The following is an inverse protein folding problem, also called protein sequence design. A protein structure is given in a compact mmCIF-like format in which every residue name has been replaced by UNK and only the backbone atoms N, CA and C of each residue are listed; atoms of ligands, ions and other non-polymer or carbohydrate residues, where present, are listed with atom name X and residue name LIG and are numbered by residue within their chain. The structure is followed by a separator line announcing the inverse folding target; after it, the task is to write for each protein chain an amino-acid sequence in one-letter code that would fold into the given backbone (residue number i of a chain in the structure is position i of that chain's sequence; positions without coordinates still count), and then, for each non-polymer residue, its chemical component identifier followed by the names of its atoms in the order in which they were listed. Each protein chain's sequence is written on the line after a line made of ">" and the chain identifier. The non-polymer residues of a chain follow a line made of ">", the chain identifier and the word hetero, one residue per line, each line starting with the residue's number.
data_IF_339834899873
#
_entry.id   IF_339834899873
#
_cell.length_a   1.000
_cell.length_b   1.000
_cell.length_c   1.000
_cell.angle_alpha   90.00
_cell.angle_beta   90.00
_cell.angle_gamma   90.00
#
_symmetry.space_group_name_H-M   'P 1'
#
loop_
_entity.id
_entity.type
_entity.pdbx_description
1 polymer ?
#
# COMPACT_ATOMS: atom_id res chain seq x y z
N UNK A 1 -2.43 -15.55 -20.01
CA UNK A 1 -2.21 -14.77 -19.11
C UNK A 1 -2.12 -15.02 -17.88
N UNK A 2 -1.54 -15.10 -16.72
CA UNK A 2 -1.19 -15.81 -15.74
C UNK A 2 -1.49 -14.70 -14.69
N UNK A 3 -2.87 -14.18 -14.67
CA UNK A 3 -3.58 -13.40 -13.50
C UNK A 3 -3.72 -14.02 -12.29
N UNK A 4 -2.67 -13.42 -11.39
CA UNK A 4 -2.70 -14.07 -9.47
C UNK A 4 -3.77 -12.98 -8.94
N UNK A 5 -4.74 -13.21 -8.00
CA UNK A 5 -5.96 -12.32 -7.54
C UNK A 5 -6.29 -12.67 -6.20
N UNK A 6 -5.71 -11.06 -5.16
CA UNK A 6 -5.93 -11.60 -3.76
C UNK A 6 -7.03 -11.61 -3.51
N UNK A 7 -7.52 -12.71 -2.38
CA UNK A 7 -8.98 -13.30 -1.54
C UNK A 7 -8.55 -13.08 -0.59
N UNK A 8 -10.02 -12.38 0.44
CA UNK A 8 -10.01 -12.47 1.31
C UNK A 8 -11.09 -13.41 2.11
N UNK A 9 -9.77 -14.07 2.94
CA UNK A 9 -10.55 -15.46 3.64
C UNK A 9 -10.87 -14.99 4.86
N UNK A 10 -11.92 -16.25 5.46
CA UNK A 10 -11.76 -16.60 7.02
C UNK A 10 -10.27 -16.47 7.99
N UNK A 11 -9.65 -16.44 6.80
CA UNK A 11 -7.92 -16.70 8.20
C UNK A 11 -7.00 -15.52 7.31
N UNK A 12 -8.08 -14.22 6.93
CA UNK A 12 -6.84 -13.09 6.20
C UNK A 12 -7.11 -13.03 4.59
N UNK A 13 -6.02 -12.55 4.22
CA UNK A 13 -5.94 -12.18 2.17
C UNK A 13 -4.94 -13.44 2.31
N UNK A 14 -5.36 -13.87 1.24
CA UNK A 14 -4.05 -14.84 0.27
C UNK A 14 -4.29 -14.54 -1.08
N UNK A 15 -3.04 -14.77 -1.77
CA UNK A 15 -2.95 -14.61 -3.07
C UNK A 15 -3.20 -15.97 -3.97
N UNK A 16 -3.94 -16.20 -4.60
CA UNK A 16 -4.61 -17.69 -5.26
C UNK A 16 -4.15 -17.23 -6.99
N UNK A 17 -3.99 -17.85 -7.35
CA UNK A 17 -4.05 -18.38 -8.95
C UNK A 17 -5.61 -17.48 -9.50
N UNK A 18 -5.77 -17.04 -10.42
CA UNK A 18 -7.53 -16.88 -11.36
C UNK A 18 -8.10 -17.84 -11.63
N UNK A 19 -7.29 -19.01 -11.73
CA UNK A 19 -7.80 -20.32 -12.28
C UNK A 19 -8.58 -21.26 -11.35
N UNK A 20 -8.01 -21.04 -9.96
CA UNK A 20 -8.16 -21.80 -9.33
C UNK A 20 -10.13 -21.41 -8.45
N UNK A 21 -10.23 -19.92 -8.95
CA UNK A 21 -11.72 -19.07 -8.76
C UNK A 21 -12.71 -19.32 -10.53
N UNK A 22 -12.05 -20.59 -11.16
CA UNK A 22 -13.14 -20.85 -12.49
C UNK A 22 -13.69 -22.01 -11.84
N UNK A 23 -14.72 -22.31 -11.94
CA UNK A 23 -15.54 -23.07 -11.79
C UNK A 23 -16.39 -23.65 -10.34
N UNK A 24 -16.29 -24.98 -9.32
CA UNK A 24 -16.72 -25.14 -8.48
C UNK A 24 -16.27 -24.42 -7.54
N UNK A 25 -14.63 -24.45 -7.63
CA UNK A 25 -14.31 -23.51 -6.79
C UNK A 25 -13.92 -22.34 -6.76
N UNK A 26 -14.80 -22.01 -5.58
CA UNK A 26 -14.90 -20.26 -5.18
C UNK A 26 -14.60 -20.04 -4.25
N UNK A 27 -14.58 -18.66 -4.12
CA UNK A 27 -13.79 -18.05 -2.50
C UNK A 27 -14.76 -18.87 -1.39
N UNK A 28 -16.05 -18.69 -1.87
CA UNK A 28 -16.93 -19.57 -0.52
C UNK A 28 -16.37 -20.97 -0.63
N UNK A 29 -16.19 -21.70 -1.45
CA UNK A 29 -15.55 -23.13 -1.41
C UNK A 29 -14.18 -22.79 -0.21
N UNK A 30 -13.60 -22.18 -0.95
CA UNK A 30 -12.17 -22.23 -0.16
C UNK A 30 -11.99 -21.64 1.60
N UNK A 31 -13.01 -20.56 1.52
CA UNK A 31 -13.94 -20.57 2.98
C UNK A 31 -14.10 -21.65 3.96
N UNK A 32 -15.35 -22.60 3.41
CA UNK A 32 -16.00 -23.18 3.60
C UNK A 32 -14.33 -24.57 4.15
N UNK A 33 -13.81 -24.49 3.48
CA UNK A 33 -12.44 -25.94 3.61
C UNK A 33 -11.64 -25.03 4.72
N UNK A 34 -11.62 -23.49 4.51
CA UNK A 34 -10.57 -23.34 5.72
C UNK A 34 -11.28 -23.13 7.09
N UNK A 35 -12.91 -23.15 6.78
CA UNK A 35 -13.54 -23.25 8.43
C UNK A 35 -13.33 -24.56 8.84
N UNK A 36 -13.94 -25.17 7.77
CA UNK A 36 -14.64 -26.96 8.14
C UNK A 36 -13.26 -27.70 8.61
N UNK A 37 -12.17 -27.74 7.93
CA UNK A 37 -10.72 -28.55 7.98
C UNK A 37 -9.71 -27.63 9.45
N UNK A 38 -10.04 -27.92 10.54
CA UNK A 38 -9.05 -27.51 10.74
C UNK A 38 -7.45 -27.58 10.11
N UNK A 39 -6.72 -29.02 9.74
CA UNK A 39 -5.92 -29.34 9.00
C UNK A 39 -5.67 -28.45 7.55
N UNK A 40 -6.40 -27.91 7.21
CA UNK A 40 -6.57 -27.24 5.99
C UNK A 40 -5.36 -26.97 5.89
N UNK A 41 -4.22 -27.39 4.60
CA UNK A 41 -3.53 -26.97 4.04
C UNK A 41 -3.56 -26.65 2.27
N UNK A 42 -3.59 -24.80 2.72
CA UNK A 42 -3.74 -23.89 1.15
C UNK A 42 -3.18 -24.35 0.19
N UNK A 43 -1.79 -25.07 0.55
CA UNK A 43 -0.79 -25.64 -0.54
C UNK A 43 -1.77 -26.57 -1.13
N UNK A 44 -1.92 -27.31 -0.35
CA UNK A 44 -2.55 -29.24 -0.78
C UNK A 44 -3.84 -28.87 -1.57
N UNK A 45 -4.56 -27.92 -1.16
CA UNK A 45 -5.19 -27.43 -2.01
C UNK A 45 -5.35 -26.89 -3.66
N UNK A 46 -4.67 -25.94 -3.12
CA UNK A 46 -3.94 -25.07 -4.94
C UNK A 46 -3.85 -26.64 -5.73
N UNK A 47 -2.64 -27.37 -4.80
CA UNK A 47 -2.28 -28.58 -5.63
C UNK A 47 -3.34 -29.52 -5.97
N UNK A 48 -4.58 -29.55 -5.98
CA UNK A 48 -5.01 -30.58 -5.71
C UNK A 48 -6.42 -30.02 -6.97
N UNK A 49 -6.57 -28.70 -6.66
CA UNK A 49 -7.23 -27.73 -8.12
C UNK A 49 -6.53 -28.17 -9.36
N UNK A 50 -4.96 -27.99 -8.71
CA UNK A 50 -4.24 -27.99 -9.95
C UNK A 50 -3.81 -29.39 -10.58
N UNK A 51 -4.18 -30.05 -9.85
CA UNK A 51 -4.27 -31.88 -10.47
C UNK A 51 -5.09 -31.95 -11.32
N UNK A 52 -6.48 -31.24 -11.77
CA UNK A 52 -7.01 -31.14 -12.97
C UNK A 52 -6.40 -30.41 -13.93
N UNK A 53 -5.31 -29.79 -13.75
CA UNK A 53 -4.42 -28.88 -15.32
C UNK A 53 -3.32 -29.54 -15.90
N UNK A 54 -3.51 -29.46 -16.89
CA UNK A 54 -2.39 -29.72 -18.26
C UNK A 54 -1.02 -29.80 -17.38
N UNK A 55 -0.73 -30.90 -17.47
CA UNK A 55 0.67 -30.95 -17.12
C UNK A 55 2.01 -30.16 -17.51
N UNK A 56 1.49 -29.80 -18.65
CA UNK A 56 2.84 -29.09 -19.33
C UNK A 56 3.13 -27.91 -18.67
N UNK A 57 2.12 -27.47 -17.72
CA UNK A 57 2.77 -25.86 -16.62
C UNK A 57 3.41 -26.32 -15.56
N UNK A 58 3.13 -27.45 -14.58
CA UNK A 58 3.74 -27.56 -13.54
C UNK A 58 5.39 -27.60 -13.26
N UNK A 59 6.25 -28.05 -14.06
CA UNK A 59 7.70 -27.69 -13.62
C UNK A 59 7.97 -26.35 -13.39
N UNK A 60 7.55 -25.48 -14.59
CA UNK A 60 7.84 -23.82 -14.41
C UNK A 60 7.20 -22.79 -13.09
N UNK A 61 5.88 -23.45 -12.87
CA UNK A 61 5.46 -23.29 -11.44
C UNK A 61 6.25 -23.18 -10.13
N UNK A 62 6.75 -24.76 -10.02
CA UNK A 62 7.13 -25.36 -9.09
C UNK A 62 8.46 -24.36 -8.22
N UNK A 63 9.39 -23.51 -9.71
CA UNK A 63 10.34 -23.08 -9.97
C UNK A 63 10.05 -21.53 -9.41
N UNK A 64 8.70 -21.11 -9.71
CA UNK A 64 8.48 -19.56 -9.31
C UNK A 64 7.72 -19.33 -8.09
N UNK A 65 7.34 -20.61 -7.94
CA UNK A 65 7.32 -20.39 -6.09
C UNK A 65 8.31 -20.66 -4.92
N UNK A 66 9.63 -21.07 -5.67
CA UNK A 66 10.89 -21.42 -5.01
C UNK A 66 11.14 -19.80 -5.42
N UNK A 67 10.89 -19.05 -5.92
CA UNK A 67 11.82 -18.18 -5.95
C UNK A 67 10.88 -16.95 -4.87
N UNK A 68 9.76 -17.10 -4.73
CA UNK A 68 8.57 -16.40 -4.00
C UNK A 68 9.07 -16.14 -2.45
N UNK A 69 9.69 -17.39 -2.33
CA UNK A 69 9.40 -17.10 -0.44
C UNK A 69 11.56 -17.06 -0.12
N UNK A 70 11.68 -16.94 -1.15
CA UNK A 70 12.97 -16.11 -0.87
C UNK A 70 13.01 -15.01 -0.67
N UNK A 71 11.68 -14.19 -1.26
CA UNK A 71 12.01 -12.95 -0.76
C UNK A 71 10.51 -12.41 0.18
N UNK A 72 10.05 -13.05 1.03
CA UNK A 72 9.31 -12.43 2.15
C UNK A 72 9.22 -11.01 2.58
N UNK A 73 10.98 -10.67 2.87
CA UNK A 73 10.94 -8.86 3.73
C UNK A 73 10.52 -7.95 2.63
N UNK A 74 10.18 -8.40 1.25
CA UNK A 74 9.29 -7.38 0.39
C UNK A 74 7.42 -7.50 0.11
N UNK A 75 7.31 -8.30 0.85
CA UNK A 75 5.44 -8.65 0.71
C UNK A 75 4.83 -7.33 1.16
N UNK A 76 4.98 -6.80 2.20
CA UNK A 76 4.62 -5.87 3.39
C UNK A 76 4.68 -4.80 1.97
N UNK A 77 5.64 -4.17 1.32
CA UNK A 77 5.77 -3.00 0.67
C UNK A 77 4.74 -3.48 -0.96
N UNK A 78 4.13 -4.72 -1.18
CA UNK A 78 3.51 -4.59 -2.20
C UNK A 78 2.24 -5.02 -1.78
N UNK A 79 1.87 -4.93 -1.21
CA UNK A 79 0.13 -5.06 -0.36
C UNK A 79 0.27 -3.56 -0.06
N UNK A 80 0.61 -2.83 0.71
CA UNK A 80 0.50 -1.52 1.22
C UNK A 80 0.51 -0.18 -0.23
N UNK A 81 1.28 -0.75 -1.68
CA UNK A 81 1.30 -0.20 -2.76
C UNK A 81 0.02 -0.73 -3.78
N UNK A 82 -0.89 -2.13 -3.26
CA UNK A 82 -1.84 -2.12 -3.98
C UNK A 82 -3.00 -1.58 -3.36
N UNK A 83 -2.82 -1.31 -1.92
CA UNK A 83 -3.87 -0.55 -1.20
C UNK A 83 -4.14 1.07 -1.97
N UNK A 84 -2.44 1.71 -1.91
CA UNK A 84 -2.45 2.79 -2.30
C UNK A 84 -2.99 3.15 -3.64
N UNK A 85 -3.08 2.04 -5.00
CA UNK A 85 -3.56 2.08 -5.90
C UNK A 85 -5.23 1.94 -6.10
N UNK A 86 -5.84 1.19 -5.09
CA UNK A 86 -6.99 1.42 -5.17
C UNK A 86 -7.83 1.99 -4.28
N UNK A 87 -7.31 2.61 -3.22
CA UNK A 87 -7.68 4.15 -2.86
C UNK A 87 -7.50 5.41 -3.52
N UNK A 88 -8.41 6.08 -4.07
CA UNK A 88 -8.10 7.04 -4.58
C UNK A 88 -7.44 8.04 -3.90
N UNK A 89 -6.34 8.44 -5.24
CA UNK A 89 -4.84 8.95 -4.73
C UNK A 89 -4.99 10.31 -3.45
N UNK A 90 -4.96 9.95 -2.17
CA UNK A 90 -4.74 11.38 -1.41
C UNK A 90 -4.15 12.64 -1.73
N UNK A 91 -4.89 13.24 -2.02
CA UNK A 91 -4.68 14.46 -2.63
C UNK A 91 -4.79 15.76 -2.01
N UNK A 92 -4.23 17.08 -2.44
CA UNK A 92 -4.47 18.27 -1.48
C UNK A 92 -3.83 19.35 -2.80
N UNK A 93 -5.19 19.87 -2.90
CA UNK A 93 -5.08 20.85 -4.41
C UNK A 93 -5.49 22.35 -3.52
N UNK A 94 -5.88 23.59 -4.21
CA UNK A 94 -6.78 24.57 -4.54
C UNK A 94 -7.90 24.46 -5.11
N UNK A 95 -8.93 24.44 -4.53
CA UNK A 95 -10.43 24.73 -5.35
C UNK A 95 -10.56 26.10 -5.88
N UNK A 96 -11.73 26.21 -7.22
CA UNK A 96 -11.72 27.34 -7.64
C UNK A 96 -11.80 28.42 -6.99
N UNK A 97 -12.35 28.48 -5.87
CA UNK A 97 -11.78 30.01 -5.11
C UNK A 97 -10.33 29.76 -4.54
N UNK A 98 -9.27 29.43 -4.71
CA UNK A 98 -7.82 29.04 -4.34
C UNK A 98 -8.07 28.75 -2.68
N UNK A 99 -8.74 28.36 -2.34
CA UNK A 99 -8.84 27.64 -0.92
C UNK A 99 -8.51 26.02 -0.84
N UNK A 100 -7.54 25.48 0.21
CA UNK A 100 -6.82 24.55 -0.09
C UNK A 100 -8.02 23.47 0.59
N UNK A 101 -7.91 22.62 -0.31
CA UNK A 101 -8.88 21.01 -0.34
C UNK A 101 -8.32 20.22 -0.30
N UNK A 102 -8.46 18.98 0.20
CA UNK A 102 -7.70 17.52 0.93
C UNK A 102 -9.26 16.15 -0.21
N UNK A 103 -9.16 15.76 -0.99
CA UNK A 103 -9.71 15.17 -2.00
C UNK A 103 -9.05 13.76 -1.24
N UNK A 104 -10.32 12.43 -1.40
CA UNK A 104 -9.75 11.10 -0.99
C UNK A 104 -9.67 10.77 0.48
N UNK A 105 -9.68 9.38 0.84
CA UNK A 105 -9.65 8.60 2.32
C UNK A 105 -8.57 8.65 2.41
N UNK A 106 -8.42 8.83 4.13
CA UNK A 106 -7.12 8.72 5.07
C UNK A 106 -7.09 6.96 5.05
N UNK A 107 -6.10 6.90 4.99
CA UNK A 107 -5.63 5.39 4.66
C UNK A 107 -4.70 5.09 6.22
N UNK A 108 -4.54 3.96 7.03
CA UNK A 108 -3.45 3.84 8.01
C UNK A 108 -2.47 4.11 7.99
N UNK A 109 -1.90 4.59 6.74
CA UNK A 109 -0.50 4.81 6.86
C UNK A 109 -0.34 6.56 7.58
N UNK A 110 -1.75 7.14 7.32
CA UNK A 110 -1.98 8.75 7.75
C UNK A 110 -2.39 8.52 9.33
N UNK A 111 -2.83 7.29 9.89
CA UNK A 111 -3.59 7.72 11.16
C UNK A 111 -2.01 7.14 11.82
N UNK A 112 -1.21 6.33 11.03
CA UNK A 112 0.22 5.74 11.78
C UNK A 112 0.94 7.19 11.82
N UNK A 113 1.19 7.80 10.95
CA UNK A 113 1.39 9.29 11.33
C UNK A 113 0.89 10.78 12.19
N UNK A 114 -0.18 10.40 12.12
CA UNK A 114 -0.76 11.23 13.21
C UNK A 114 -0.40 10.69 14.73
N UNK A 115 -0.53 8.92 14.53
CA UNK A 115 -0.38 8.40 16.05
C UNK A 115 0.86 9.03 16.46
N UNK A 116 2.13 8.65 15.81
CA UNK A 116 3.64 9.42 15.90
C UNK A 116 3.42 10.47 16.23
N UNK A 117 2.75 12.05 15.56
CA UNK A 117 3.06 13.02 16.34
C UNK A 117 2.15 13.50 17.13
N UNK A 118 1.28 12.12 17.90
CA UNK A 118 0.96 12.94 19.02
C UNK A 118 1.61 11.94 20.38
N UNK A 119 2.32 10.85 19.93
CA UNK A 119 2.53 10.19 20.72
C UNK A 119 3.96 10.25 20.71
N UNK A 120 4.71 10.48 20.25
CA UNK A 120 6.43 10.35 19.95
C UNK A 120 7.07 11.39 20.65
N UNK A 121 7.50 10.59 21.92
CA UNK A 121 8.47 12.16 22.60
C UNK A 121 9.72 12.42 21.20
N UNK A 122 9.99 13.58 21.34
CA UNK A 122 11.11 14.02 20.75
C UNK A 122 12.51 12.99 20.53
N UNK A 123 12.69 13.12 22.15
CA UNK A 123 14.02 12.50 21.79
C UNK A 123 13.82 10.41 22.14
N UNK A 124 12.32 9.76 22.23
CA UNK A 124 12.65 8.84 21.86
C UNK A 124 12.88 8.24 20.32
N UNK A 125 13.37 7.35 19.91
CA UNK A 125 13.70 6.76 18.99
C UNK A 125 12.31 6.44 18.10
N UNK A 126 11.94 6.94 17.02
CA UNK A 126 11.15 6.36 15.88
C UNK A 126 10.65 4.97 15.99
N UNK A 127 11.43 3.52 16.42
CA UNK A 127 11.63 2.45 16.18
C UNK A 127 10.30 1.98 17.26
N UNK A 128 10.65 2.46 18.37
CA UNK A 128 9.84 2.34 19.51
C UNK A 128 8.34 2.64 19.56
N UNK A 129 7.78 4.15 19.20
CA UNK A 129 6.50 4.10 18.99
C UNK A 129 5.96 3.08 17.64
N UNK A 130 6.54 2.90 16.39
CA UNK A 130 6.55 2.04 15.59
C UNK A 130 6.10 0.73 16.28
N UNK A 131 6.84 0.08 17.17
CA UNK A 131 6.99 -1.12 17.96
C UNK A 131 5.30 -1.00 18.52
N UNK A 132 4.96 0.12 19.51
CA UNK A 132 3.86 0.34 20.03
C UNK A 132 2.75 0.54 18.94
N UNK A 133 2.86 1.11 17.82
CA UNK A 133 1.62 0.99 16.90
C UNK A 133 1.50 -0.63 16.21
N UNK A 134 2.37 -1.20 16.25
CA UNK A 134 2.29 -2.51 15.77
C UNK A 134 1.46 -3.35 16.71
N UNK A 135 1.75 -3.47 17.48
CA UNK A 135 1.01 -3.99 18.81
C UNK A 135 -0.34 -3.19 19.49
N UNK A 136 -0.83 -2.16 18.93
CA UNK A 136 -2.31 -1.63 18.76
C UNK A 136 -2.91 -2.69 18.32
N UNK A 137 -4.39 -3.19 18.58
CA UNK A 137 -5.66 -3.53 17.81
C UNK A 137 -6.06 -3.09 16.93
N UNK A 138 -6.56 -3.47 15.64
CA UNK A 138 -6.70 -3.26 14.37
C UNK A 138 -8.02 -1.97 14.70
N UNK A 139 -8.73 -2.41 15.65
CA UNK A 139 -9.67 -1.16 15.70
C UNK A 139 -9.12 -0.20 16.28
N UNK A 140 -8.08 -0.08 17.49
CA UNK A 140 -7.63 0.71 17.57
C UNK A 140 -6.65 1.65 16.76
N UNK A 141 -5.80 0.79 15.89
CA UNK A 141 -5.45 1.41 14.93
C UNK A 141 -6.22 2.63 13.91
N UNK A 142 -7.95 1.43 13.73
CA UNK A 142 -8.66 2.32 12.97
C UNK A 142 -9.30 3.73 13.55
N UNK A 143 -9.71 3.68 14.58
CA UNK A 143 -9.73 5.26 15.38
C UNK A 143 -8.71 5.94 15.00
N UNK A 144 -7.54 6.02 15.35
CA UNK A 144 -6.51 6.76 15.17
C UNK A 144 -6.58 7.35 13.40
N UNK A 145 -7.16 6.35 12.78
CA UNK A 145 -7.66 6.72 10.96
C UNK A 145 -8.55 7.63 11.56
N UNK A 146 -9.88 7.61 12.22
CA UNK A 146 -10.57 8.30 12.38
C UNK A 146 -10.98 9.55 12.92
N UNK A 147 -9.76 9.89 13.77
CA UNK A 147 -9.16 11.29 14.76
C UNK A 147 -8.61 11.70 13.64
N UNK A 148 -7.67 11.23 12.71
CA UNK A 148 -6.89 12.10 11.48
C UNK A 148 -8.19 12.66 10.68
N UNK A 149 -9.25 11.68 10.20
CA UNK A 149 -10.23 13.08 9.59
C UNK A 149 -10.61 13.74 10.14
N UNK A 150 -10.80 13.90 11.10
CA UNK A 150 -11.17 14.91 12.41
C UNK A 150 -10.13 16.58 12.14
N UNK A 151 -9.38 15.71 11.66
CA UNK A 151 -8.15 16.63 11.93
C UNK A 151 -8.23 17.45 10.69
N UNK A 152 -8.37 16.96 9.23
CA UNK A 152 -8.39 17.23 8.71
C UNK A 152 -10.04 17.61 7.96
N UNK A 153 -10.75 17.60 8.65
CA UNK A 153 -12.22 18.53 8.63
C UNK A 153 -11.91 19.87 9.46
N UNK A 154 -10.97 20.08 10.35
CA UNK A 154 -10.89 20.89 11.18
C UNK A 154 -9.79 21.61 10.57
N UNK A 155 -9.45 21.95 9.21
CA UNK A 155 -8.23 22.48 8.67
C UNK A 155 -6.81 22.05 8.54
N UNK A 156 -6.59 21.05 9.42
CA UNK A 156 -5.26 20.72 9.78
C UNK A 156 -4.43 19.41 9.35
N UNK A 157 -3.42 18.97 8.94
CA UNK A 157 -2.56 18.02 8.25
C UNK A 157 -1.21 17.63 9.06
N UNK A 158 -1.25 16.93 8.85
CA UNK A 158 0.63 15.98 9.46
C UNK A 158 1.48 16.11 8.44
N UNK A 159 2.53 16.85 8.52
CA UNK A 159 3.70 17.14 7.86
C UNK A 159 4.79 16.81 8.62
N UNK A 160 5.74 15.91 8.36
CA UNK A 160 6.73 15.32 8.96
C UNK A 160 6.31 14.81 10.49
N UNK A 161 7.11 15.94 11.35
CA UNK A 161 6.80 15.55 12.75
C UNK A 161 5.97 16.87 13.63
N UNK A 162 5.35 17.30 13.01
CA UNK A 162 4.18 18.46 12.97
C UNK A 162 2.87 18.32 12.19
N UNK A 163 1.73 19.06 13.27
CA UNK A 163 0.38 19.22 12.60
C UNK A 163 0.59 20.48 12.31
N UNK A 164 0.57 20.93 10.89
CA UNK A 164 0.13 22.12 10.26
C UNK A 164 -1.02 22.36 9.46
N UNK A 165 -1.92 23.41 9.12
CA UNK A 165 -2.48 23.96 8.44
C UNK A 165 -2.15 23.15 7.23
N UNK A 166 -3.49 22.88 6.57
CA UNK A 166 -3.73 22.40 5.04
C UNK A 166 -3.24 23.62 3.58
N UNK A 167 -3.31 24.76 4.05
CA UNK A 167 -2.87 26.02 3.46
C UNK A 167 -1.31 25.92 3.28
N UNK A 168 -0.55 26.20 4.38
CA UNK A 168 0.94 25.13 4.35
C UNK A 168 0.76 23.77 3.88
N UNK A 169 0.25 22.85 4.30
CA UNK A 169 0.93 21.78 3.55
C UNK A 169 0.75 21.89 1.80
N UNK A 170 -0.03 22.65 1.44
CA UNK A 170 -0.67 22.62 -0.26
C UNK A 170 0.80 23.61 -0.26
N UNK A 171 0.80 24.74 0.16
CA UNK A 171 2.10 25.60 -0.18
C UNK A 171 3.64 24.74 -0.08
N UNK A 172 4.14 23.93 0.93
CA UNK A 172 5.01 23.08 0.89
C UNK A 172 5.20 22.36 -0.29
N UNK A 173 4.21 21.30 -0.77
CA UNK A 173 4.51 20.69 -1.80
C UNK A 173 4.28 21.14 -3.28
N UNK A 174 3.69 22.21 -3.73
CA UNK A 174 3.95 23.08 -4.66
C UNK A 174 5.07 23.60 -4.73
N UNK A 175 5.86 24.13 -3.91
CA UNK A 175 7.23 24.61 -3.78
C UNK A 175 8.17 23.15 -4.27
N UNK A 176 7.85 22.21 -3.41
CA UNK A 176 8.71 21.17 -4.31
C UNK A 176 8.85 20.25 -5.04
N UNK A 177 7.40 20.36 -6.14
CA UNK A 177 7.09 20.11 -7.08
C UNK A 177 7.64 21.20 -8.22
N UNK A 178 8.19 22.67 -7.43
CA UNK A 178 8.45 23.74 -8.36
C UNK A 178 9.96 23.44 -8.46
N UNK A 179 10.25 22.83 -7.53
CA UNK A 179 11.95 22.84 -7.25
C UNK A 179 12.03 21.12 -8.19
N UNK A 180 11.56 20.17 -8.20
CA UNK A 180 11.95 19.23 -8.78
C UNK A 180 11.56 19.40 -10.76
N UNK A 181 10.70 20.27 -11.07
CA UNK A 181 10.10 20.55 -12.31
C UNK A 181 11.49 21.50 -12.53
N UNK A 182 12.23 22.45 -12.41
CA UNK A 182 13.55 23.19 -12.24
C UNK A 182 14.64 21.94 -12.62
N UNK A 183 14.71 21.19 -11.73
CA UNK A 183 15.82 20.11 -11.28
C UNK A 183 15.70 19.28 -12.88
N UNK A 184 14.55 19.18 -13.11
CA UNK A 184 14.06 18.08 -14.50
C UNK A 184 14.63 19.02 -15.91
N UNK A 185 14.25 20.27 -16.02
CA UNK A 185 14.44 20.98 -17.00
C UNK A 185 15.95 21.22 -16.95
N UNK A 186 16.78 21.56 -15.74
CA UNK A 186 18.24 21.34 -16.04
C UNK A 186 18.88 20.30 -16.06
N UNK A 187 18.80 19.13 -15.90
CA UNK A 187 19.20 17.83 -16.30
C UNK A 187 19.18 18.06 -17.67
N UNK A 188 17.57 18.29 -18.36
CA UNK A 188 17.47 18.02 -19.71
C UNK A 188 18.41 19.28 -20.64
N UNK A 189 18.50 20.30 -20.17
CA UNK A 189 19.40 21.09 -21.07
C UNK A 189 20.89 20.73 -21.32
N UNK A 190 21.57 20.28 -19.75
CA UNK A 190 22.59 19.60 -19.74
C UNK A 190 22.98 18.33 -20.68
N UNK A 191 21.55 17.39 -20.77
CA UNK A 191 21.93 16.35 -21.68
C UNK A 191 21.94 16.68 -23.02
N UNK A 192 21.16 17.81 -23.43
CA UNK A 192 21.03 18.81 -24.54
C UNK A 192 22.36 18.62 -25.10
N UNK A 193 23.04 20.14 -24.06
CA UNK A 193 24.30 20.71 -24.88
C UNK A 193 25.58 18.99 -24.70
N UNK A 194 25.53 18.12 -24.22
CA UNK A 194 26.20 16.77 -24.49
C UNK A 194 26.29 16.27 -25.66
N UNK A 195 25.23 16.62 -26.30
CA UNK A 195 24.89 15.84 -27.67
C UNK A 195 24.82 16.68 -28.96
N UNK A 196 25.07 18.04 -28.95
CA UNK A 196 25.32 19.07 -29.77
C UNK A 196 27.11 18.57 -30.13
N UNK A 197 26.74 18.32 -31.58
CA UNK A 197 28.51 18.32 -32.16
C UNK A 197 28.95 19.16 -31.95
N UNK A 198 30.59 18.79 -31.75
CA UNK A 198 31.73 19.36 -31.68
C UNK A 198 31.95 20.52 -33.13
N UNK A 199 31.75 21.06 -33.23
CA UNK A 199 32.01 21.76 -34.81
C UNK A 199 33.63 22.39 -34.77
#
# INVERSE_FOLDING_TARGET
>A
MDAWMPVNTVKGWVVIPQVCLLGPHTVDELNRHMTEDPNFNLDQWINSTFAIAPKSGRKKWQQMALELNANEFDGQQSVMEQLRKKSGKFQRTRDENGKAVVYGTPTLQHGYYYYVVKNRDPKEPLKDVQARWRELEPAERDSWVEDYKQLLASGFDVSGSKIITIEERVAEDEKKRDQLLRRQQAKAASAAAEKAPSD
#
